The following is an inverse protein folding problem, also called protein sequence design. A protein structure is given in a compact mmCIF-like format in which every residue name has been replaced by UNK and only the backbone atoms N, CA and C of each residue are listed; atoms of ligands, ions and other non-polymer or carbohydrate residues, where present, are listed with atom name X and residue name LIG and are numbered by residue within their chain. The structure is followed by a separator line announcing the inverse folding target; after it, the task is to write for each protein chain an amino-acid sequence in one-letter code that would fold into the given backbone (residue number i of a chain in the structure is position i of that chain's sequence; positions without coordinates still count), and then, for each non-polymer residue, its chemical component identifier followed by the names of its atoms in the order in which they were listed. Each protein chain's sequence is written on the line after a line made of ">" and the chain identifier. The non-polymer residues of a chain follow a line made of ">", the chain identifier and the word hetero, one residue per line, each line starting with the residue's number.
data_IF_771723528951
#
_entry.id   IF_771723528951
#
_cell.length_a   1.000
_cell.length_b   1.000
_cell.length_c   1.000
_cell.angle_alpha   90.00
_cell.angle_beta   90.00
_cell.angle_gamma   90.00
#
_symmetry.space_group_name_H-M   'P 1'
#
loop_
_entity.id
_entity.type
_entity.pdbx_description
1 polymer ?
#
# COMPACT_ATOMS: atom_id res chain seq x y z
N UNK A 1 -9.03 21.48 -1.35
CA UNK A 1 -9.79 20.23 -1.51
C UNK A 1 -9.45 18.71 -1.64
N UNK A 2 -10.23 18.27 -1.46
CA UNK A 2 -8.75 16.33 -1.44
C UNK A 2 -10.28 16.32 -2.46
N UNK A 3 -8.98 15.91 -3.54
CA UNK A 3 -9.40 15.22 -4.85
C UNK A 3 -9.52 13.35 -4.63
N UNK A 4 -8.88 13.24 -3.66
CA UNK A 4 -8.56 12.00 -3.63
C UNK A 4 -9.88 10.89 -2.47
N UNK A 5 -10.81 11.72 -2.16
CA UNK A 5 -11.87 11.16 -1.18
C UNK A 5 -12.58 9.78 -1.89
N UNK A 6 -12.41 9.19 -0.90
CA UNK A 6 -12.57 7.45 -1.69
C UNK A 6 -12.11 7.25 -2.36
N UNK A 7 -10.74 7.43 -2.78
CA UNK A 7 -10.23 6.36 -3.77
C UNK A 7 -9.55 5.40 -2.55
N UNK A 8 -9.19 4.34 -3.80
CA UNK A 8 -8.86 3.31 -2.98
C UNK A 8 -7.38 3.00 -3.61
N UNK A 9 -6.25 3.13 -3.05
CA UNK A 9 -5.16 2.86 -3.01
C UNK A 9 -4.04 2.18 -2.19
N UNK A 10 -3.44 1.01 -3.05
CA UNK A 10 -2.54 0.33 -2.77
C UNK A 10 -1.24 0.61 -2.77
N UNK A 11 -0.31 0.76 -1.81
CA UNK A 11 1.28 1.28 -1.97
C UNK A 11 2.05 -0.34 -1.46
N UNK A 12 2.74 -0.17 -2.43
CA UNK A 12 3.81 -1.65 -1.87
C UNK A 12 4.54 -0.79 -0.68
N UNK A 13 5.42 -1.54 0.43
CA UNK A 13 6.53 -0.72 1.38
C UNK A 13 5.77 0.15 1.63
N UNK A 14 4.86 0.40 2.21
CA UNK A 14 3.96 1.52 2.95
C UNK A 14 5.02 1.84 4.36
N UNK A 15 5.72 1.33 4.95
CA UNK A 15 6.11 1.16 6.29
C UNK A 15 7.50 2.22 6.02
N UNK A 16 8.09 2.43 5.62
CA UNK A 16 9.38 3.49 6.17
C UNK A 16 9.40 4.18 4.44
N UNK A 17 10.50 5.42 4.32
CA UNK A 17 10.67 6.39 3.30
C UNK A 17 9.75 6.86 2.43
N UNK A 18 9.90 7.08 1.18
CA UNK A 18 8.83 7.91 0.25
C UNK A 18 7.49 7.01 0.44
N UNK A 19 7.56 5.83 0.46
CA UNK A 19 5.83 4.60 0.71
C UNK A 19 5.38 5.02 1.99
N UNK A 20 5.91 5.34 3.46
CA UNK A 20 5.26 6.14 4.29
C UNK A 20 4.74 7.52 4.28
N UNK A 21 5.70 7.98 3.07
CA UNK A 21 5.60 9.92 3.09
C UNK A 21 3.83 9.54 2.20
N UNK A 22 4.18 8.94 1.19
CA UNK A 22 2.75 9.03 0.52
C UNK A 22 1.70 8.04 1.04
N UNK A 23 2.01 7.43 2.27
CA UNK A 23 0.90 6.55 3.12
C UNK A 23 0.01 7.56 3.77
N UNK A 24 1.40 9.01 4.09
CA UNK A 24 0.62 10.12 5.40
C UNK A 24 -0.03 11.20 4.35
N UNK A 25 0.56 11.27 3.15
CA UNK A 25 -0.11 12.39 1.99
C UNK A 25 -1.44 11.77 1.93
N UNK A 26 -1.89 11.00 1.04
CA UNK A 26 -2.89 10.56 0.77
C UNK A 26 -3.98 9.91 1.47
N UNK A 27 -3.86 9.68 3.15
CA UNK A 27 -4.66 9.69 4.37
C UNK A 27 -5.54 10.80 4.56
N UNK A 28 -4.49 12.10 4.81
CA UNK A 28 -4.53 13.13 4.59
C UNK A 28 -5.48 13.68 3.63
N UNK A 29 -5.21 13.38 2.42
CA UNK A 29 -6.39 13.85 0.84
C UNK A 29 -7.41 13.19 1.10
N UNK A 30 -7.87 12.05 2.01
CA UNK A 30 -9.09 11.45 1.94
C UNK A 30 -8.81 10.27 1.75
N UNK A 31 -8.31 9.41 1.34
CA UNK A 31 -7.96 7.87 0.56
C UNK A 31 -8.13 7.13 1.46
N UNK A 32 -8.28 5.66 0.86
CA UNK A 32 -8.57 4.29 1.76
C UNK A 32 -6.93 3.63 1.32
N UNK A 33 -5.87 3.69 1.95
CA UNK A 33 -5.09 3.27 1.75
C UNK A 33 -4.82 1.61 2.40
N UNK A 34 -4.20 1.27 1.35
CA UNK A 34 -3.70 -0.57 1.91
C UNK A 34 -1.69 -0.57 1.11
N UNK A 35 -1.36 -1.20 2.25
CA UNK A 35 -0.02 -1.02 1.95
C UNK A 35 -0.05 -2.82 2.25
N UNK A 36 1.26 -3.30 1.83
CA UNK A 36 1.80 -4.76 2.16
C UNK A 36 3.02 -4.31 2.25
N UNK A 37 3.57 -4.75 3.36
CA UNK A 37 4.96 -4.60 4.23
C UNK A 37 5.23 -5.76 4.10
N UNK A 38 6.59 -6.15 4.28
CA UNK A 38 7.07 -7.08 4.84
C UNK A 38 7.26 -7.22 6.42
N UNK A 39 7.72 -5.90 6.54
CA UNK A 39 8.72 -6.02 8.08
C UNK A 39 7.25 -5.93 9.30
N UNK A 40 6.69 -6.71 10.11
CA UNK A 40 6.14 -7.31 11.02
C UNK A 40 5.77 -5.55 11.94
N UNK A 41 7.13 -5.52 12.24
CA UNK A 41 7.21 -4.42 13.03
C UNK A 41 6.55 -2.93 12.48
N UNK A 42 6.55 -2.84 11.17
CA UNK A 42 5.95 -1.73 10.80
C UNK A 42 4.77 -1.86 10.13
N UNK A 43 4.27 -3.05 10.02
CA UNK A 43 2.84 -3.23 9.94
C UNK A 43 1.82 -2.84 11.18
N UNK A 44 2.73 -2.86 12.47
CA UNK A 44 1.77 -3.05 13.94
C UNK A 44 2.53 -1.12 13.67
N UNK A 45 3.17 -0.99 13.34
CA UNK A 45 3.23 0.84 13.52
C UNK A 45 2.34 1.65 12.96
N UNK A 46 2.49 1.00 11.69
CA UNK A 46 1.38 1.93 10.21
C UNK A 46 0.15 1.09 11.41
N UNK A 47 -0.56 0.03 11.39
CA UNK A 47 -1.79 0.23 12.38
C UNK A 47 -1.95 1.10 13.52
N UNK A 48 -0.77 1.53 14.39
CA UNK A 48 -1.26 1.78 15.41
C UNK A 48 -1.55 3.60 15.13
N UNK A 49 -0.62 4.06 14.38
CA UNK A 49 -0.60 5.14 13.70
C UNK A 49 -1.55 5.52 12.86
N UNK A 50 -2.27 5.01 11.85
CA UNK A 50 -3.43 5.41 11.15
C UNK A 50 -4.64 4.77 11.81
N UNK A 51 -4.73 3.82 12.23
CA UNK A 51 -6.11 2.96 12.86
C UNK A 51 -6.76 2.72 11.57
N UNK A 52 -7.98 2.77 11.41
CA UNK A 52 -9.10 2.41 10.39
C UNK A 52 -8.44 2.94 9.21
N UNK A 53 -8.16 4.03 9.44
CA UNK A 53 -7.41 4.72 7.78
C UNK A 53 -6.68 4.01 6.90
N UNK A 54 -6.34 2.89 7.18
CA UNK A 54 -4.93 2.43 7.03
C UNK A 54 -5.38 0.79 7.07
N UNK A 55 -5.05 -0.30 5.62
CA UNK A 55 -5.35 -1.46 5.84
C UNK A 55 -3.84 -1.70 5.68
N UNK A 56 -3.01 -1.96 6.53
CA UNK A 56 -1.68 -2.64 6.64
C UNK A 56 -1.55 -4.15 6.56
N UNK A 57 -1.33 -4.92 5.76
CA UNK A 57 -0.87 -6.52 5.30
C UNK A 57 0.32 -6.56 5.46
N UNK A 58 0.71 -7.41 6.46
CA UNK A 58 1.98 -7.95 6.49
C UNK A 58 2.27 -9.18 4.98
N UNK A 59 3.65 -8.71 4.74
CA UNK A 59 3.78 -10.15 3.05
C UNK A 59 5.17 -9.56 2.48
N UNK A 60 5.32 -10.50 1.86
CA UNK A 60 6.26 -10.33 1.25
C UNK A 60 5.98 -9.77 -0.80
N UNK A 61 6.52 -8.58 -1.43
CA UNK A 61 6.13 -8.27 -2.69
C UNK A 61 6.72 -9.09 -3.34
N UNK A 62 7.32 -9.99 -3.11
CA UNK A 62 7.70 -11.30 -4.38
C UNK A 62 6.88 -12.28 -4.53
N UNK A 63 5.98 -12.19 -3.39
CA UNK A 63 4.91 -13.02 -3.27
C UNK A 63 3.56 -12.96 -4.01
N UNK A 64 3.38 -13.88 -4.89
CA UNK A 64 2.15 -13.56 -5.68
C UNK A 64 0.86 -14.34 -5.01
N UNK A 65 1.16 -14.88 -3.77
CA UNK A 65 -0.03 -15.41 -2.98
C UNK A 65 -0.11 -13.80 -1.75
N UNK A 66 0.52 -13.23 -1.53
CA UNK A 66 0.71 -12.41 -0.86
C UNK A 66 0.28 -11.27 -1.21
N UNK A 67 0.33 -11.41 -2.40
CA UNK A 67 -0.45 -9.55 -3.45
C UNK A 67 -1.73 -9.95 -3.32
N UNK A 68 -2.13 -11.19 -3.71
CA UNK A 68 -3.70 -11.42 -3.88
C UNK A 68 -4.09 -11.21 -2.74
N UNK A 69 -3.49 -12.03 -1.34
CA UNK A 69 -4.55 -11.49 0.03
C UNK A 69 -4.43 -10.52 -0.28
N UNK A 70 -3.78 -9.12 -0.23
CA UNK A 70 -3.96 -7.85 -0.04
C UNK A 70 -4.85 -7.24 -1.03
N UNK A 71 -4.78 -7.72 -1.89
CA UNK A 71 -5.76 -7.37 -3.35
C UNK A 71 -7.25 -7.95 -2.55
N UNK A 72 -7.42 -9.03 -2.39
CA UNK A 72 -8.80 -9.24 -1.64
C UNK A 72 -9.24 -8.63 -0.31
N UNK A 73 -8.33 -8.40 0.10
CA UNK A 73 -8.55 -7.68 1.62
C UNK A 73 -9.02 -6.31 1.65
N UNK A 74 -8.20 -5.68 0.12
CA UNK A 74 -8.58 -4.40 -0.15
C UNK A 74 -10.33 -4.35 -0.63
N UNK A 75 -10.61 -5.39 -1.63
CA UNK A 75 -11.58 -5.77 -2.42
C UNK A 75 -13.03 -5.81 -1.12
N UNK A 76 -12.75 -5.93 -0.32
CA UNK A 76 -13.65 -6.64 0.52
C UNK A 76 -13.53 -5.66 1.43
N UNK A 77 -12.74 -4.89 1.86
CA UNK A 77 -12.77 -3.50 2.41
C UNK A 77 -13.62 -2.71 1.65
N UNK A 78 -13.49 -1.78 0.35
CA UNK A 78 -13.51 -0.90 -0.19
C UNK A 78 -14.51 -0.99 -1.37
N UNK A 79 -14.22 -2.30 -1.62
CA UNK A 79 -15.16 -2.96 -2.97
C UNK A 79 -14.28 -2.45 -4.30
N UNK A 80 -13.03 -1.91 -3.98
CA UNK A 80 -12.36 -1.28 -5.68
C UNK A 80 -10.83 -1.47 -5.35
N UNK A 81 -10.13 -0.90 -6.24
CA UNK A 81 -8.77 -0.59 -5.62
C UNK A 81 -8.81 0.40 -7.32
N UNK A 82 -8.10 1.97 -7.05
CA UNK A 82 -8.44 2.65 -8.09
C UNK A 82 -7.05 2.56 -8.64
N UNK A 83 -5.89 2.72 -8.04
CA UNK A 83 -4.73 3.01 -8.08
C UNK A 83 -3.74 2.16 -6.72
N UNK A 84 -2.23 1.90 -7.82
CA UNK A 84 -1.19 0.95 -7.42
C UNK A 84 -0.40 1.79 -7.36
N UNK A 85 0.66 1.54 -6.42
CA UNK A 85 1.60 2.19 -6.49
C UNK A 85 3.15 1.38 -5.71
N UNK A 86 3.39 0.62 -7.18
CA UNK A 86 4.89 -0.21 -6.59
C UNK A 86 5.61 0.38 -6.15
N UNK A 87 6.06 0.28 -4.53
CA UNK A 87 7.52 1.04 -3.89
C UNK A 87 8.22 0.31 -3.79
N UNK A 88 7.84 -0.85 -3.17
CA UNK A 88 9.13 -2.21 -2.44
C UNK A 88 9.82 -2.45 -3.73
N UNK A 89 10.53 -2.58 -3.23
CA UNK A 89 11.79 -2.79 -4.37
C UNK A 89 12.23 -2.13 -5.49
N UNK A 90 11.71 -1.04 -5.75
CA UNK A 90 11.97 -0.85 -7.02
C UNK A 90 13.13 -0.49 -7.62
N UNK A 91 13.61 0.33 -6.54
CA UNK A 91 15.24 0.78 -6.49
C UNK A 91 15.86 -0.53 -7.64
N UNK A 92 15.68 -1.70 -7.19
CA UNK A 92 15.99 -2.94 -7.66
C UNK A 92 16.14 -2.60 -8.91
N UNK A 93 16.68 -2.32 -9.72
CA UNK A 93 17.15 -2.52 -10.95
C UNK A 93 16.10 -2.89 -11.93
N UNK A 94 16.41 -2.73 -12.02
CA UNK A 94 15.09 -2.68 -13.31
C UNK A 94 14.18 -2.52 -12.99
N UNK A 95 14.63 -2.89 -13.62
CA UNK A 95 13.57 -2.96 -14.17
C UNK A 95 12.89 -3.34 -14.01
N UNK A 96 12.08 -4.25 -13.18
CA UNK A 96 11.16 -4.51 -13.13
C UNK A 96 10.32 -3.32 -12.95
N UNK A 97 10.88 -2.59 -12.64
CA UNK A 97 9.88 -1.89 -12.48
C UNK A 97 9.00 -1.55 -13.52
N UNK A 98 9.75 -1.43 -14.43
CA UNK A 98 9.47 -0.97 -15.41
C UNK A 98 8.48 -1.50 -15.75
N UNK A 99 8.59 -2.79 -16.08
CA UNK A 99 7.58 -3.45 -16.21
C UNK A 99 6.90 -3.17 -15.55
N UNK A 100 6.66 -3.46 -15.05
CA UNK A 100 5.89 -3.66 -14.22
C UNK A 100 5.16 -3.35 -14.13
N UNK A 101 4.79 -2.77 -14.03
CA UNK A 101 4.15 -2.47 -14.09
C UNK A 101 3.26 -2.37 -14.27
N UNK A 102 3.54 -3.05 -14.62
CA UNK A 102 3.08 -2.85 -14.51
C UNK A 102 2.18 -2.93 -14.45
#
# INVERSE_FOLDING_TARGET
>A
MSDLHNESIFITGGGSGLGLALVERFIEEGAQVATLELSAAKVASLRQRFGEHILAVEGNVTCYADYQRAVDQILTRSGKLDCFIGNAGIWDHNASLVNTPA
#
